data_IF_346036572999
#
_entry.id   IF_346036572999
#
_cell.length_a   1.000
_cell.length_b   1.000
_cell.length_c   1.000
_cell.angle_alpha   90.00
_cell.angle_beta   90.00
_cell.angle_gamma   90.00
#
_symmetry.space_group_name_H-M   'P 1'
#
loop_
_entity.id
_entity.type
_entity.pdbx_description
1 polymer ?
#
# COMPACT_ATOMS: atom_id res chain seq x y z
N UNK A 1 21.93 1.53 -29.69
CA UNK A 1 20.78 1.92 -29.60
C UNK A 1 19.97 0.17 -30.38
N UNK A 2 20.46 -0.68 -30.39
CA UNK A 2 20.19 -1.75 -30.84
C UNK A 2 19.90 -3.12 -29.20
N UNK A 3 20.67 -2.85 -28.49
CA UNK A 3 20.43 -3.49 -26.76
C UNK A 3 19.23 -2.59 -26.07
N UNK A 4 19.11 -1.49 -26.65
CA UNK A 4 17.50 -0.70 -25.43
C UNK A 4 16.61 -1.20 -26.33
N UNK A 5 15.78 -1.70 -27.79
CA UNK A 5 15.49 -2.04 -27.87
C UNK A 5 14.93 -3.85 -28.03
N UNK A 6 16.00 -4.66 -28.10
CA UNK A 6 15.79 -6.34 -27.69
C UNK A 6 15.73 -6.16 -25.99
N UNK A 7 16.20 -5.21 -24.66
CA UNK A 7 15.65 -5.36 -23.83
C UNK A 7 13.98 -4.91 -23.37
N UNK A 8 13.64 -3.77 -24.29
CA UNK A 8 12.44 -3.50 -24.40
C UNK A 8 11.18 -4.63 -24.97
N UNK A 9 11.71 -5.51 -25.71
CA UNK A 9 10.88 -6.58 -26.15
C UNK A 9 11.32 -8.10 -24.96
N UNK A 10 12.12 -7.83 -24.21
CA UNK A 10 11.97 -9.26 -22.82
C UNK A 10 10.83 -9.01 -22.60
N UNK A 11 10.08 -9.55 -22.26
CA UNK A 11 8.56 -10.24 -20.85
C UNK A 11 8.47 -9.54 -19.63
N UNK A 12 10.11 -9.19 -19.24
CA UNK A 12 10.13 -8.72 -18.17
C UNK A 12 10.31 -7.19 -18.28
N UNK A 13 11.14 -7.00 -18.85
CA UNK A 13 10.95 -5.02 -19.62
C UNK A 13 9.56 -4.48 -19.68
N UNK A 14 9.16 -4.87 -20.78
CA UNK A 14 7.16 -5.06 -20.87
C UNK A 14 6.58 -4.87 -19.44
N UNK A 15 6.76 -6.23 -19.01
CA UNK A 15 5.80 -6.57 -17.28
C UNK A 15 6.42 -5.19 -16.72
N UNK A 16 7.85 -5.06 -16.44
CA UNK A 16 7.71 -3.54 -15.43
C UNK A 16 7.37 -2.57 -16.28
N UNK A 17 7.64 -1.80 -17.16
CA UNK A 17 6.97 -1.08 -18.16
C UNK A 17 5.14 -0.92 -17.72
N UNK A 18 4.67 -1.68 -18.09
CA UNK A 18 3.32 -2.05 -17.67
C UNK A 18 2.95 -1.39 -16.07
N UNK A 19 3.77 -1.91 -15.26
CA UNK A 19 3.52 -1.36 -13.95
C UNK A 19 4.23 -0.30 -13.54
N UNK A 20 4.85 0.29 -14.20
CA UNK A 20 5.58 1.78 -14.47
C UNK A 20 4.20 2.89 -14.48
N UNK A 21 3.67 2.35 -15.80
CA UNK A 21 2.46 3.27 -16.30
C UNK A 21 1.34 3.12 -15.84
N UNK A 22 1.31 1.66 -15.06
CA UNK A 22 0.14 1.64 -14.53
C UNK A 22 0.17 2.15 -12.70
N UNK A 23 1.66 2.41 -12.77
CA UNK A 23 2.01 2.99 -11.33
C UNK A 23 1.72 4.67 -11.34
N UNK A 24 1.81 4.88 -12.36
CA UNK A 24 1.84 7.05 -12.92
C UNK A 24 0.00 6.69 -13.07
N UNK A 25 -0.90 6.06 -13.79
CA UNK A 25 -2.11 6.30 -13.47
C UNK A 25 -2.49 5.75 -12.23
N UNK A 26 -2.34 5.75 -11.39
CA UNK A 26 -2.81 4.91 -9.96
C UNK A 26 -2.54 6.70 -9.04
N UNK A 27 -1.39 7.18 -9.05
CA UNK A 27 -0.58 8.08 -8.76
C UNK A 27 -2.05 9.51 -8.92
N UNK A 28 -2.22 9.62 -10.82
CA UNK A 28 -2.88 10.28 -11.47
C UNK A 28 -4.51 10.56 -10.71
N UNK A 29 -4.81 9.10 -10.28
CA UNK A 29 -6.41 8.92 -10.20
C UNK A 29 -6.54 9.51 -8.54
N UNK A 30 -4.97 9.28 -7.62
CA UNK A 30 -5.23 9.67 -6.33
C UNK A 30 -5.27 11.55 -6.33
N UNK A 31 -4.20 11.73 -7.62
CA UNK A 31 -4.20 13.42 -7.29
C UNK A 31 -5.87 13.91 -7.66
N UNK A 32 -6.56 13.84 -8.61
CA UNK A 32 -7.66 14.05 -8.73
C UNK A 32 -8.82 13.74 -7.82
N UNK A 33 -8.73 12.57 -6.90
CA UNK A 33 -9.42 12.73 -5.92
C UNK A 33 -8.99 13.85 -4.83
N UNK A 34 -7.97 14.12 -5.05
CA UNK A 34 -7.62 14.97 -3.40
C UNK A 34 -8.02 16.17 -4.27
N UNK A 35 -7.86 16.54 -5.91
CA UNK A 35 -8.44 17.91 -5.95
C UNK A 35 -9.81 17.92 -6.50
N UNK A 36 -10.51 17.29 -5.89
CA UNK A 36 -12.03 16.37 -6.22
C UNK A 36 -13.05 17.40 -4.71
N UNK A 37 -11.73 16.48 -3.91
CA UNK A 37 -12.41 16.66 -2.45
C UNK A 37 -11.68 17.75 -1.94
N UNK A 38 -10.56 18.88 -2.26
CA UNK A 38 -10.13 19.63 -1.66
C UNK A 38 -11.42 20.87 -2.05
N UNK A 39 -12.35 20.70 -3.40
CA UNK A 39 -12.99 21.50 -3.80
C UNK A 39 -14.49 21.62 -3.45
N UNK A 40 -14.82 20.13 -3.13
CA UNK A 40 -15.61 19.94 -2.66
C UNK A 40 -16.19 20.33 -0.50
N UNK A 41 -15.36 19.63 -0.09
CA UNK A 41 -15.17 19.13 1.48
C UNK A 41 -15.14 20.91 2.03
N UNK A 42 -14.69 21.85 1.39
CA UNK A 42 -14.22 23.27 2.16
C UNK A 42 -12.91 23.38 2.98
N UNK A 43 -12.47 24.29 3.89
CA UNK A 43 -11.24 24.45 3.99
C UNK A 43 -11.17 23.66 5.38
N UNK A 44 -12.36 23.43 5.97
CA UNK A 44 -12.17 22.59 7.44
C UNK A 44 -12.01 21.49 7.32
N UNK A 45 -12.45 20.50 6.43
CA UNK A 45 -12.59 18.90 6.00
C UNK A 45 -11.57 18.57 5.59
N UNK A 46 -11.10 19.45 4.31
CA UNK A 46 -10.33 18.90 3.72
C UNK A 46 -8.83 19.17 4.67
N UNK A 47 -8.65 19.98 5.52
CA UNK A 47 -7.48 19.72 6.58
C UNK A 47 -7.53 18.65 7.54
N UNK A 48 -8.84 18.25 7.62
CA UNK A 48 -8.77 16.68 8.65
C UNK A 48 -8.62 15.71 7.17
N UNK A 49 -9.31 15.93 6.30
CA UNK A 49 -8.60 14.81 5.24
C UNK A 49 -7.15 14.89 4.89
N UNK A 50 -6.26 15.66 5.00
CA UNK A 50 -5.55 16.11 4.56
C UNK A 50 -4.30 15.02 5.63
N UNK A 51 -5.00 15.65 6.85
CA UNK A 51 -4.20 14.91 8.00
C UNK A 51 -4.07 13.52 8.08
N UNK A 52 -5.06 12.64 7.90
CA UNK A 52 -5.16 11.79 7.32
C UNK A 52 -4.66 10.51 6.24
N UNK A 53 -4.42 11.58 5.04
CA UNK A 53 -3.98 11.18 4.19
C UNK A 53 -1.95 11.38 4.27
N UNK A 54 -1.89 12.40 5.45
CA UNK A 54 -0.44 12.70 5.75
C UNK A 54 -0.07 11.20 7.00
N UNK A 55 -0.78 10.82 7.33
CA UNK A 55 -1.10 9.65 8.12
C UNK A 55 -1.03 8.35 7.20
N UNK A 56 -1.34 8.40 6.30
CA UNK A 56 -1.45 6.88 5.54
C UNK A 56 0.38 6.83 4.74
N UNK A 57 0.86 7.91 4.68
CA UNK A 57 2.36 8.54 4.48
C UNK A 57 3.07 7.75 5.59
N UNK A 58 3.01 8.02 6.78
CA UNK A 58 3.68 6.97 7.74
C UNK A 58 3.51 5.78 7.84
N UNK A 59 2.11 5.42 7.31
CA UNK A 59 1.50 4.07 7.23
C UNK A 59 2.78 3.42 6.23
N UNK A 60 2.84 4.12 4.75
CA UNK A 60 3.54 3.73 3.74
C UNK A 60 4.96 3.51 4.50
N UNK A 61 5.39 4.17 5.19
CA UNK A 61 6.52 3.65 5.34
C UNK A 61 7.04 2.65 6.16
N UNK A 62 6.00 2.40 7.25
CA UNK A 62 5.75 1.38 8.01
C UNK A 62 6.00 0.28 6.77
N UNK A 63 4.65 -0.12 5.63
CA UNK A 63 4.72 -0.70 5.11
C UNK A 63 5.96 -1.19 4.39
N UNK A 64 6.82 -0.30 4.13
CA UNK A 64 8.03 -0.51 2.79
C UNK A 64 8.68 -1.39 2.76
N UNK A 65 9.24 -1.78 4.38
CA UNK A 65 10.45 -2.64 4.27
C UNK A 65 9.49 -3.93 4.81
N UNK A 66 8.21 -3.87 5.39
CA UNK A 66 7.67 -5.28 5.50
C UNK A 66 7.85 -5.54 3.58
N UNK A 67 6.76 -5.31 2.90
CA UNK A 67 7.07 -5.26 1.17
C UNK A 67 8.58 -5.60 1.02
N UNK A 68 9.68 -4.60 0.99
CA UNK A 68 10.65 -5.47 0.61
C UNK A 68 11.06 -6.33 0.90
N UNK A 69 11.53 -6.57 1.91
CA UNK A 69 11.69 -7.96 3.18
C UNK A 69 11.08 -9.21 2.27
N UNK A 70 9.65 -9.35 2.44
CA UNK A 70 9.00 -10.01 1.72
C UNK A 70 9.57 -10.58 -0.21
N UNK A 71 9.38 -9.35 -0.47
CA UNK A 71 10.28 -9.21 -1.96
C UNK A 71 11.59 -9.89 -2.04
N UNK A 72 12.67 -9.61 -1.00
CA UNK A 72 14.27 -10.25 -1.29
C UNK A 72 13.75 -11.65 -0.81
N UNK A 73 13.21 -12.19 -0.24
CA UNK A 73 12.66 -13.58 0.19
C UNK A 73 12.03 -14.34 -0.76
N UNK A 74 10.85 -13.67 -1.46
CA UNK A 74 10.51 -14.67 -2.26
C UNK A 74 11.39 -14.84 -3.66
N UNK A 75 12.19 -13.55 -4.14
CA UNK A 75 12.90 -13.62 -5.17
C UNK A 75 14.00 -15.09 -4.80
N UNK A 76 14.44 -14.48 -3.45
CA UNK A 76 15.49 -16.01 -3.56
C UNK A 76 15.12 -17.28 -3.12
N UNK A 77 13.65 -17.62 -2.88
CA UNK A 77 13.29 -19.29 -2.85
C UNK A 77 12.30 -19.49 -4.17
N UNK A 78 12.37 -18.48 -4.20
CA UNK A 78 11.68 -18.94 -5.64
C UNK A 78 12.50 -18.91 -6.71
N UNK A 79 13.81 -18.54 -7.17
CA UNK A 79 14.96 -19.02 -7.57
C UNK A 79 15.52 -20.27 -7.26
N UNK A 80 15.70 -20.95 -5.97
CA UNK A 80 15.98 -21.89 -5.45
C UNK A 80 14.66 -23.53 -5.50
N UNK A 81 13.53 -22.35 -6.35
CA UNK A 81 12.57 -23.72 -6.28
C UNK A 81 12.13 -24.51 -4.84
N UNK A 82 12.35 -23.48 -3.61
CA UNK A 82 11.76 -24.41 -2.39
C UNK A 82 10.40 -23.43 -2.10
N UNK A 83 9.63 -24.14 -2.26
CA UNK A 83 8.22 -23.10 -2.07
C UNK A 83 7.60 -23.49 -1.20
N UNK A 84 7.90 -24.63 -0.64
CA UNK A 84 7.93 -25.07 1.48
C UNK A 84 8.61 -23.88 2.12
N UNK A 85 9.84 -23.34 2.34
CA UNK A 85 10.27 -22.68 2.63
C UNK A 85 9.64 -21.25 2.73
N UNK A 86 9.25 -20.77 1.25
CA UNK A 86 8.60 -19.98 1.20
C UNK A 86 7.35 -19.63 1.79
N UNK A 87 6.37 -20.68 1.57
CA UNK A 87 5.17 -20.96 2.24
C UNK A 87 5.18 -20.17 3.92
N UNK A 88 6.39 -20.98 4.39
CA UNK A 88 6.27 -20.50 5.64
C UNK A 88 6.90 -19.38 6.20
N UNK A 89 7.80 -18.84 5.63
CA UNK A 89 8.31 -17.33 6.10
C UNK A 89 7.47 -16.58 5.31
N UNK A 90 6.53 -16.69 4.01
CA UNK A 90 5.32 -16.06 4.18
C UNK A 90 4.13 -15.59 5.29
N UNK A 91 3.83 -16.66 5.37
CA UNK A 91 3.24 -17.22 6.78
C UNK A 91 3.41 -15.93 7.94
N UNK A 92 4.90 -16.58 8.14
CA UNK A 92 5.68 -15.83 9.47
C UNK A 92 5.50 -14.14 9.14
N UNK A 93 6.03 -13.82 8.16
CA UNK A 93 5.70 -12.27 8.11
C UNK A 93 4.48 -12.08 8.18
N UNK A 94 3.36 -12.31 7.24
CA UNK A 94 1.90 -12.32 7.19
C UNK A 94 1.47 -12.24 8.87
N UNK A 95 1.56 -13.01 9.62
CA UNK A 95 1.17 -12.96 11.10
C UNK A 95 2.02 -11.66 11.87
N UNK A 96 2.81 -11.73 11.73
CA UNK A 96 3.81 -10.16 12.21
C UNK A 96 3.17 -9.24 12.05
N UNK A 97 2.93 -8.65 10.56
CA UNK A 97 2.14 -7.99 9.64
C UNK A 97 0.86 -7.71 10.39
N UNK A 98 0.02 -8.98 10.44
CA UNK A 98 -0.90 -8.82 10.92
C UNK A 98 -1.43 -8.57 12.58
N UNK A 99 -0.41 -8.89 13.09
CA UNK A 99 -0.21 -8.40 15.03
C UNK A 99 0.42 -6.85 15.03
N UNK A 100 0.97 -6.26 14.31
CA UNK A 100 1.13 -5.01 13.99
C UNK A 100 0.21 -4.47 13.74
N UNK A 101 -0.34 -4.21 12.42
CA UNK A 101 -1.38 -4.12 12.01
C UNK A 101 -3.09 -3.63 13.38
N UNK A 102 -2.85 -4.92 13.87
CA UNK A 102 -4.08 -4.64 14.83
C UNK A 102 -3.75 -4.28 16.48
N UNK A 103 -1.98 -4.45 16.56
CA UNK A 103 -1.82 -3.08 17.50
C UNK A 103 -1.70 -1.85 16.89
N UNK A 104 -1.69 -1.55 15.90
CA UNK A 104 -2.33 -0.03 15.64
C UNK A 104 -3.82 0.25 15.43
N UNK A 105 -4.34 -0.35 14.92
CA UNK A 105 -5.95 -0.60 14.65
C UNK A 105 -6.31 -0.07 16.64
N UNK A 106 -5.77 -1.17 17.77
CA UNK A 106 -6.36 -0.93 18.67
C UNK A 106 -5.38 0.68 19.52
N UNK A 107 -4.24 1.12 19.16
CA UNK A 107 -3.63 2.33 19.39
C UNK A 107 -4.78 3.17 18.88
N UNK A 108 -4.91 3.31 17.68
CA UNK A 108 -5.95 4.71 17.13
C UNK A 108 -7.43 4.93 17.57
N UNK A 109 -7.87 3.43 17.66
CA UNK A 109 -9.07 3.31 18.36
C UNK A 109 -9.34 3.87 19.70
N UNK A 110 -8.37 3.35 20.52
CA UNK A 110 -8.40 3.92 22.15
C UNK A 110 -7.66 5.28 21.84
N UNK A 111 -7.03 5.76 21.24
CA UNK A 111 -6.29 6.87 21.41
C UNK A 111 -6.97 8.19 20.27
N UNK A 112 -8.25 7.80 20.04
CA UNK A 112 -9.00 8.35 18.77
C UNK A 112 -9.03 9.61 19.63
N UNK A 113 -10.05 10.16 20.89
CA UNK A 113 -10.47 10.85 20.91
C UNK A 113 -9.71 12.16 21.40
N UNK A 114 -8.20 11.49 21.94
CA UNK A 114 -6.97 12.32 22.41
C UNK A 114 -6.18 12.80 21.08
N UNK A 115 -6.42 11.92 19.81
CA UNK A 115 -5.64 12.47 18.64
C UNK A 115 -6.29 13.96 18.01
N UNK A 116 -7.76 13.37 18.18
CA UNK A 116 -8.94 14.65 17.97
C UNK A 116 -8.87 15.35 18.48
N UNK A 117 -8.38 16.12 19.91
CA UNK A 117 -8.05 17.12 20.81
C UNK A 117 -6.86 17.85 20.12
N UNK A 118 -5.57 16.56 20.35
CA UNK A 118 -3.78 17.31 19.43
C UNK A 118 -3.75 17.73 18.37
N UNK A 119 -4.91 17.07 17.24
CA UNK A 119 -4.84 17.55 16.20
C UNK A 119 -5.63 18.78 15.89
N UNK A 120 -6.62 19.13 16.64
CA UNK A 120 -7.89 19.95 16.31
C UNK A 120 -8.69 19.38 15.42
N UNK A 121 -8.84 18.36 15.15
CA UNK A 121 -9.63 17.87 13.92
C UNK A 121 -11.27 17.38 14.58
N UNK A 122 -12.61 17.71 13.44
CA UNK A 122 -13.65 17.83 14.12
C UNK A 122 -14.38 16.79 14.73
N UNK A 123 -13.76 16.04 13.94
CA UNK A 123 -14.26 14.19 14.57
C UNK A 123 -13.66 12.92 14.88
N UNK A 124 -13.19 12.33 15.78
CA UNK A 124 -12.73 11.22 15.74
C UNK A 124 -12.70 9.74 15.20
N UNK A 125 -14.03 10.07 14.80
CA UNK A 125 -14.47 8.96 13.75
C UNK A 125 -13.14 8.47 12.75
N UNK A 126 -12.70 9.96 12.35
CA UNK A 126 -11.59 9.27 10.33
C UNK A 126 -10.17 8.74 11.17
N UNK A 127 -9.90 8.90 12.78
CA UNK A 127 -8.80 8.31 13.38
C UNK A 127 -9.02 6.53 13.38
N UNK A 128 -10.97 6.29 14.21
CA UNK A 128 -10.90 4.79 14.16
C UNK A 128 -11.03 4.47 12.96
N UNK A 129 -11.54 4.93 11.91
CA UNK A 129 -11.71 4.34 10.38
C UNK A 129 -10.14 4.10 9.81
N UNK A 130 -9.13 5.12 9.82
CA UNK A 130 -7.83 5.16 9.80
C UNK A 130 -7.07 3.44 9.98
N UNK A 131 -7.85 3.70 11.76
CA UNK A 131 -7.03 2.41 12.40
C UNK A 131 -7.33 1.22 11.98
N UNK A 132 -8.59 1.01 11.49
CA UNK A 132 -9.45 -0.44 11.11
C UNK A 132 -8.50 -0.70 9.44
N UNK A 133 -8.37 0.12 8.83
CA UNK A 133 -8.03 -0.40 7.43
C UNK A 133 -6.04 -0.54 7.56
N UNK A 134 -5.82 -0.28 8.42
CA UNK A 134 -4.02 -0.66 8.84
C UNK A 134 -3.73 -2.30 9.19
N UNK A 135 -4.53 -3.01 9.62
CA UNK A 135 -4.37 -4.97 9.74
C UNK A 135 -4.32 -5.11 7.92
N UNK A 136 -5.24 -4.37 7.19
CA UNK A 136 -5.34 -4.57 5.77
C UNK A 136 -3.83 -4.19 4.79
N UNK A 137 -3.71 -2.89 5.06
CA UNK A 137 -2.45 -2.25 4.72
C UNK A 137 -1.10 -3.40 4.98
N UNK A 138 -0.97 -3.71 6.11
CA UNK A 138 0.28 -4.30 6.72
C UNK A 138 0.14 -5.84 5.49
N UNK A 139 -0.91 -6.44 5.96
CA UNK A 139 -0.92 -7.84 4.96
C UNK A 139 -1.15 -7.48 3.39
N UNK A 140 -1.33 -6.87 3.07
CA UNK A 140 -1.49 -6.26 1.72
C UNK A 140 0.46 -6.17 1.07
N UNK A 141 0.89 -5.65 1.89
CA UNK A 141 2.49 -5.46 2.27
C UNK A 141 3.36 -6.65 1.65
N UNK A 142 3.11 -7.48 2.83
CA UNK A 142 3.54 -8.92 2.42
C UNK A 142 3.07 -9.42 0.67
N UNK A 143 1.83 -9.55 0.49
CA UNK A 143 1.12 -10.15 -0.70
C UNK A 143 2.05 -8.82 -1.84
N UNK A 144 2.00 -7.95 -1.61
CA UNK A 144 2.63 -7.32 -2.56
C UNK A 144 4.33 -7.29 -3.08
N UNK A 145 4.66 -7.69 -2.07
CA UNK A 145 6.27 -7.87 -1.92
C UNK A 145 6.39 -9.61 -2.53
N UNK A 146 5.50 -10.82 -2.05
CA UNK A 146 5.29 -11.52 -2.66
C UNK A 146 4.94 -11.76 -4.16
N UNK A 147 4.63 -10.90 -4.33
CA UNK A 147 4.31 -10.54 -6.38
C UNK A 147 5.33 -9.83 -6.91
N UNK A 148 6.26 -9.46 -6.03
CA UNK A 148 7.22 -8.07 -6.66
C UNK A 148 8.27 -9.27 -6.86
N UNK A 149 8.64 -10.16 -5.75
CA UNK A 149 9.83 -10.62 -5.65
C UNK A 149 9.99 -12.15 -6.55
N UNK A 150 8.48 -12.61 -7.19
CA UNK A 150 8.19 -13.40 -7.95
C UNK A 150 8.02 -12.82 -9.31
N UNK A 151 8.32 -11.61 -9.79
CA UNK A 151 8.35 -11.15 -10.99
C UNK A 151 6.66 -10.73 -11.30
N UNK A 152 5.55 -11.16 -10.53
CA UNK A 152 4.27 -11.29 -10.99
C UNK A 152 3.87 -9.54 -10.83
N UNK A 153 4.34 -8.75 -12.00
CA UNK A 153 4.00 -7.45 -12.00
C UNK A 153 2.83 -6.88 -12.79
N UNK A 154 2.11 -7.98 -13.52
CA UNK A 154 0.45 -7.89 -14.07
C UNK A 154 -0.37 -8.06 -12.83
N UNK A 155 -0.07 -8.79 -11.93
CA UNK A 155 -1.17 -9.20 -10.96
C UNK A 155 -0.66 -7.96 -9.62
N UNK A 156 0.78 -7.38 -9.52
CA UNK A 156 0.79 -6.66 -8.63
C UNK A 156 0.14 -5.01 -9.05
N UNK A 157 -0.14 -5.13 -10.47
CA UNK A 157 -0.15 -4.03 -11.45
C UNK A 157 -2.09 -3.46 -10.98
N UNK A 158 -2.45 -5.04 -11.07
CA UNK A 158 -3.98 -5.08 -10.84
C UNK A 158 -4.62 -4.37 -9.39
N UNK A 159 -3.30 -5.07 -8.53
CA UNK A 159 -3.58 -4.82 -6.79
C UNK A 159 -3.75 -3.29 -7.13
N UNK A 160 -3.10 -3.07 -7.59
CA UNK A 160 -2.65 -0.88 -7.12
C UNK A 160 -4.00 -0.68 -7.88
N UNK A 161 -4.56 -0.81 -9.05
CA UNK A 161 -5.56 -0.32 -9.67
C UNK A 161 -6.82 -0.57 -8.94
N UNK A 162 -6.92 -1.76 -8.85
CA UNK A 162 -8.36 -2.51 -7.57
C UNK A 162 -8.09 -1.19 -6.66
N UNK A 163 -7.43 -0.84 -6.03
CA UNK A 163 -7.24 -0.10 -4.78
C UNK A 163 -7.41 1.52 -5.08
N UNK A 164 -7.18 1.37 -6.49
CA UNK A 164 -7.25 3.13 -6.53
C UNK A 164 -8.95 3.58 -7.03
N UNK A 165 -9.07 2.52 -7.86
CA UNK A 165 -10.60 2.69 -7.97
C UNK A 165 -11.44 2.58 -6.91
N UNK A 166 -10.93 1.63 -6.66
CA UNK A 166 -12.10 1.60 -5.21
C UNK A 166 -12.44 2.47 -4.01
N UNK A 167 -11.66 3.44 -4.03
CA UNK A 167 -11.28 5.02 -3.21
C UNK A 167 -12.14 5.85 -4.42
N UNK A 168 -12.14 5.62 -5.58
CA UNK A 168 -12.92 7.04 -6.55
C UNK A 168 -14.50 6.63 -6.78
N UNK A 169 -15.03 5.00 -6.25
CA UNK A 169 -16.11 4.66 -6.56
C UNK A 169 -16.50 4.82 -5.48
N UNK A 170 -16.60 5.74 -4.38
CA UNK A 170 -16.98 5.81 -2.59
C UNK A 170 -17.45 7.24 -2.42
#
# INVERSE_FOLDING_TARGET
>A
MSKIKELLHSKFASASALLMLSMTVVNAGNYIYNLIMGRWLGPSLFADLSLIVTLLLVVTFLTAPIQMTSARYAAIHTADGDDKTLASLRRFIWFVALSLGLTLTAFFAIFAPALKNFFHTQSSLPFVIFGMALPFSMVQAVERGMLQGRTNFKILAISYQVEMWSRLLV
#
